data_IF_891656074547
#
_entry.id   IF_891656074547
#
_cell.length_a   1.000
_cell.length_b   1.000
_cell.length_c   1.000
_cell.angle_alpha   90.00
_cell.angle_beta   90.00
_cell.angle_gamma   90.00
#
_symmetry.space_group_name_H-M   'P 1'
#
loop_
_entity.id
_entity.type
_entity.pdbx_description
1 polymer ?
#
# COMPACT_ATOMS: atom_id res chain seq x y z
N UNK A 1 34.50 -2.21 25.77
CA UNK A 1 33.63 -1.59 24.52
C UNK A 1 33.61 -2.96 23.63
N UNK A 2 33.10 -4.18 23.60
CA UNK A 2 33.42 -5.09 22.53
C UNK A 2 32.21 -5.86 22.63
N UNK A 3 31.07 -5.43 23.39
CA UNK A 3 29.50 -6.31 23.42
C UNK A 3 29.09 -6.32 22.07
N UNK A 4 29.07 -5.25 21.30
CA UNK A 4 27.82 -4.76 20.33
C UNK A 4 27.87 -5.45 19.13
N UNK A 5 29.45 -6.13 18.68
CA UNK A 5 29.89 -6.70 17.44
C UNK A 5 29.35 -8.18 17.57
N UNK A 6 29.57 -8.96 18.64
CA UNK A 6 29.14 -10.48 18.73
C UNK A 6 27.71 -10.74 18.54
N UNK A 7 27.09 -9.82 19.21
CA UNK A 7 25.23 -9.99 18.93
C UNK A 7 24.90 -9.88 17.76
N UNK A 8 25.20 -8.59 17.02
CA UNK A 8 25.20 -8.66 15.76
C UNK A 8 25.35 -9.55 14.27
N UNK A 9 26.86 -10.34 14.51
CA UNK A 9 26.98 -11.56 14.31
C UNK A 9 26.39 -12.88 14.52
N UNK A 10 25.76 -12.94 15.87
CA UNK A 10 25.08 -14.41 15.89
C UNK A 10 23.51 -13.85 15.49
N UNK A 11 23.13 -13.04 15.36
CA UNK A 11 21.40 -12.40 14.86
C UNK A 11 21.43 -12.54 13.56
N UNK A 12 22.10 -12.10 12.59
CA UNK A 12 22.68 -12.37 11.60
C UNK A 12 23.12 -14.09 10.87
N UNK A 13 23.62 -14.43 11.88
CA UNK A 13 23.30 -16.24 11.50
C UNK A 13 22.22 -16.58 11.83
N UNK A 14 21.62 -16.41 12.59
CA UNK A 14 19.90 -16.77 13.31
C UNK A 14 18.89 -16.71 12.14
N UNK A 15 19.10 -15.25 11.64
CA UNK A 15 18.61 -15.11 10.55
C UNK A 15 18.44 -15.80 9.00
N UNK A 16 19.91 -16.21 8.75
CA UNK A 16 20.69 -16.59 7.53
C UNK A 16 19.95 -17.94 7.61
N UNK A 17 19.55 -18.78 8.80
CA UNK A 17 18.64 -20.10 8.60
C UNK A 17 17.00 -20.11 8.54
N UNK A 18 16.70 -18.99 8.99
CA UNK A 18 15.49 -18.54 9.06
C UNK A 18 15.17 -18.03 7.30
N UNK A 19 15.97 -17.45 6.56
CA UNK A 19 15.66 -16.94 5.55
C UNK A 19 16.34 -17.47 4.25
N UNK A 20 15.72 -17.39 3.41
CA UNK A 20 16.54 -18.21 1.98
C UNK A 20 17.98 -16.95 1.52
N UNK A 21 18.52 -17.78 1.33
CA UNK A 21 19.74 -17.24 0.59
C UNK A 21 19.40 -16.39 -0.15
N UNK A 22 18.19 -16.24 -1.51
CA UNK A 22 18.22 -15.83 -2.10
C UNK A 22 16.84 -14.77 -2.10
N UNK A 23 16.65 -13.79 -2.80
CA UNK A 23 15.45 -13.51 -2.19
C UNK A 23 13.78 -13.90 -3.03
N UNK A 24 13.18 -14.46 -2.46
CA UNK A 24 11.79 -14.50 -2.42
C UNK A 24 10.48 -14.14 -2.44
N UNK A 25 9.93 -13.97 -3.60
CA UNK A 25 8.17 -14.01 -3.91
C UNK A 25 7.37 -15.03 -3.32
N UNK A 26 6.36 -14.58 -2.93
CA UNK A 26 5.57 -15.47 -2.65
C UNK A 26 4.17 -14.95 -2.11
N UNK A 27 3.08 -15.45 -2.60
CA UNK A 27 1.47 -14.78 -2.82
C UNK A 27 0.74 -15.91 -2.18
N UNK A 28 -0.39 -15.33 -1.46
CA UNK A 28 -1.52 -16.11 -0.80
C UNK A 28 -2.61 -15.60 -0.89
N UNK A 29 -3.65 -16.22 -1.66
CA UNK A 29 -5.15 -15.74 -1.99
C UNK A 29 -5.96 -15.70 -1.11
N UNK A 30 -6.76 -14.76 -0.83
CA UNK A 30 -7.95 -15.35 0.27
C UNK A 30 -8.85 -14.43 -0.37
N UNK A 31 -10.56 -15.05 0.09
CA UNK A 31 -11.41 -14.09 -0.74
C UNK A 31 -11.41 -13.37 -2.22
N UNK A 32 -10.94 -12.02 -1.63
CA UNK A 32 -11.07 -11.11 -2.62
C UNK A 32 -9.28 -9.99 -2.91
N UNK A 33 -8.80 -10.79 -2.04
CA UNK A 33 -6.88 -10.12 -1.77
C UNK A 33 -6.26 -11.22 -2.35
N UNK A 34 -5.44 -10.59 -3.03
CA UNK A 34 -3.87 -11.33 -2.62
C UNK A 34 -2.68 -10.37 -2.04
N UNK A 35 -2.56 -10.98 -1.41
CA UNK A 35 -1.31 -11.33 -0.49
C UNK A 35 0.08 -11.35 -0.83
N UNK A 36 0.87 -11.02 -1.27
CA UNK A 36 2.35 -10.45 -2.12
C UNK A 36 3.02 -10.11 -0.76
N UNK A 37 4.42 -10.97 -0.29
CA UNK A 37 5.60 -11.48 0.35
C UNK A 37 6.83 -11.00 -0.30
N UNK A 38 7.64 -10.03 -0.42
CA UNK A 38 9.23 -10.32 -0.77
C UNK A 38 9.47 -10.58 0.48
N UNK A 39 10.90 -11.97 0.29
CA UNK A 39 11.14 -12.24 1.61
C UNK A 39 12.41 -12.24 1.62
N UNK A 40 13.22 -11.19 2.23
CA UNK A 40 14.94 -11.61 2.39
C UNK A 40 15.74 -11.41 3.41
N UNK A 41 17.02 -11.50 3.24
CA UNK A 41 18.07 -12.29 4.66
C UNK A 41 17.98 -10.71 5.56
N UNK A 42 17.27 -9.22 4.74
CA UNK A 42 17.51 -7.92 5.31
C UNK A 42 15.87 -7.44 5.97
N UNK A 43 14.62 -7.52 5.05
CA UNK A 43 13.52 -7.51 5.33
C UNK A 43 12.31 -7.99 4.46
N UNK A 44 11.01 -8.20 5.37
CA UNK A 44 10.11 -8.43 4.25
C UNK A 44 9.25 -7.64 4.02
N UNK A 45 8.36 -7.51 2.96
CA UNK A 45 7.47 -6.68 2.11
C UNK A 45 6.31 -7.43 2.25
N UNK A 46 5.52 -6.65 2.06
CA UNK A 46 4.35 -7.23 2.63
C UNK A 46 3.64 -6.19 1.29
N UNK A 47 2.81 -6.66 0.14
CA UNK A 47 1.65 -5.68 -0.39
C UNK A 47 0.70 -6.63 -0.68
N UNK A 48 -0.70 -5.62 -0.70
CA UNK A 48 -1.86 -6.65 -0.65
C UNK A 48 -2.66 -5.98 -2.35
N UNK A 49 -2.61 -6.93 -3.32
CA UNK A 49 -3.89 -6.93 -3.90
C UNK A 49 -5.17 -6.97 -4.24
N UNK A 50 -5.61 -5.81 -4.37
CA UNK A 50 -7.08 -6.16 -3.70
C UNK A 50 -8.26 -5.91 -4.88
N UNK A 51 -8.99 -7.00 -5.50
CA UNK A 51 -9.91 -7.29 -6.00
C UNK A 51 -11.29 -7.36 -6.14
N UNK A 52 -12.12 -6.58 -7.23
CA UNK A 52 -13.54 -6.36 -7.37
C UNK A 52 -14.58 -7.89 -7.12
N UNK A 53 -13.71 -8.82 -7.64
CA UNK A 53 -14.69 -10.38 -7.41
C UNK A 53 -13.57 -11.17 -6.46
N UNK A 54 -12.89 -12.27 -7.23
CA UNK A 54 -12.02 -13.07 -6.82
C UNK A 54 -10.65 -12.90 -6.97
N UNK A 55 -9.72 -13.11 -6.04
CA UNK A 55 -8.40 -12.66 -5.82
C UNK A 55 -7.93 -14.38 -6.86
N UNK A 56 -6.88 -13.93 -7.54
CA UNK A 56 -6.38 -14.79 -8.57
C UNK A 56 -4.62 -14.96 -8.07
N UNK A 57 -4.09 -16.05 -8.65
CA UNK A 57 -2.71 -16.01 -8.56
C UNK A 57 -2.19 -14.77 -9.76
N UNK A 58 -1.05 -14.50 -9.43
CA UNK A 58 -0.09 -13.08 -10.19
C UNK A 58 1.11 -14.39 -11.03
N UNK A 59 1.09 -14.11 -12.02
CA UNK A 59 2.22 -14.49 -13.08
C UNK A 59 3.76 -13.90 -12.09
N UNK A 60 4.68 -14.42 -12.40
CA UNK A 60 6.05 -14.15 -11.88
C UNK A 60 6.18 -12.35 -12.45
N UNK A 61 5.98 -12.46 -13.84
CA UNK A 61 6.18 -11.09 -14.16
C UNK A 61 5.36 -9.77 -13.54
N UNK A 62 4.12 -10.28 -13.59
CA UNK A 62 3.35 -9.42 -12.23
C UNK A 62 3.76 -9.31 -11.27
N UNK A 63 4.44 -10.03 -10.06
CA UNK A 63 4.43 -10.17 -8.95
C UNK A 63 5.98 -8.91 -9.20
N UNK A 64 6.65 -9.35 -10.30
CA UNK A 64 8.38 -8.45 -10.35
C UNK A 64 7.49 -7.63 -10.10
N UNK A 65 6.45 -6.92 -11.41
CA UNK A 65 6.27 -5.63 -11.62
C UNK A 65 5.63 -4.91 -10.27
N UNK A 66 4.87 -4.92 -9.54
CA UNK A 66 4.46 -4.42 -8.10
C UNK A 66 5.69 -4.52 -7.55
N UNK A 67 6.58 -4.58 -7.19
CA UNK A 67 7.89 -4.45 -6.69
C UNK A 67 8.74 -3.54 -7.32
N UNK A 68 9.17 -3.86 -8.56
CA UNK A 68 9.72 -2.66 -9.62
C UNK A 68 9.13 -1.03 -10.10
N UNK A 69 7.98 -1.23 -9.90
CA UNK A 69 7.48 -0.11 -10.54
C UNK A 69 7.55 1.14 -9.31
N UNK A 70 7.62 2.05 -9.86
CA UNK A 70 7.44 3.66 -9.22
C UNK A 70 6.05 3.94 -9.16
N UNK A 71 5.24 4.16 -8.08
CA UNK A 71 4.20 4.49 -7.93
C UNK A 71 3.85 6.01 -7.39
N UNK A 72 2.89 6.61 -8.40
CA UNK A 72 2.68 8.11 -7.90
C UNK A 72 1.81 8.15 -6.87
N UNK A 73 1.48 8.33 -5.77
CA UNK A 73 0.34 8.85 -4.55
C UNK A 73 0.30 10.35 -4.79
N UNK A 74 -1.33 10.38 -4.20
CA UNK A 74 -1.44 12.08 -4.41
C UNK A 74 -1.23 12.46 -3.02
N UNK A 75 -0.80 11.88 -1.61
CA UNK A 75 -0.55 12.15 -0.51
C UNK A 75 1.09 11.81 -0.30
N UNK A 76 1.25 13.00 0.79
CA UNK A 76 2.30 12.56 1.64
C UNK A 76 2.50 11.74 2.62
N UNK A 77 1.17 12.20 3.24
CA UNK A 77 0.46 11.35 5.11
C UNK A 77 -0.54 11.18 4.61
N UNK A 78 -0.88 9.88 5.20
CA UNK A 78 -2.75 9.76 5.79
C UNK A 78 -2.77 9.90 7.31
N UNK A 79 -3.69 10.19 7.68
CA UNK A 79 -4.39 10.53 8.98
C UNK A 79 -5.36 9.72 9.58
N UNK A 80 -5.57 9.97 10.30
CA UNK A 80 -6.67 9.58 10.95
C UNK A 80 -7.22 10.02 12.26
N UNK A 81 -8.61 9.97 12.65
CA UNK A 81 -8.71 10.01 14.21
C UNK A 81 -8.96 8.62 14.60
N UNK A 82 -9.00 8.02 15.68
CA UNK A 82 -9.66 7.64 16.85
C UNK A 82 -9.45 8.01 18.05
N UNK A 83 -10.47 7.26 19.23
CA UNK A 83 -10.49 7.24 20.67
C UNK A 83 -9.23 7.73 21.36
N UNK A 84 -7.58 7.48 21.19
CA UNK A 84 -6.80 8.07 21.88
C UNK A 84 -6.05 9.08 20.98
N UNK A 85 -7.24 9.93 19.78
CA UNK A 85 -6.49 11.07 18.97
C UNK A 85 -5.62 10.81 17.62
N UNK A 86 -5.10 11.48 17.36
CA UNK A 86 -4.74 11.21 15.82
C UNK A 86 -3.69 10.77 15.57
N UNK A 87 -3.87 9.64 14.48
CA UNK A 87 -2.28 8.62 14.21
C UNK A 87 -2.09 9.06 12.72
N UNK A 88 -0.91 9.01 12.36
CA UNK A 88 -0.44 8.56 11.03
C UNK A 88 -0.21 7.17 11.02
N UNK A 89 -1.27 7.10 9.49
CA UNK A 89 -1.20 5.32 9.20
C UNK A 89 -0.31 5.67 7.72
N UNK A 90 0.24 6.44 7.58
CA UNK A 90 0.98 6.40 6.19
C UNK A 90 1.75 4.80 5.40
N UNK A 91 2.57 3.98 7.06
CA UNK A 91 3.08 2.85 6.75
C UNK A 91 2.10 1.86 6.66
N UNK A 92 1.17 2.07 7.53
CA UNK A 92 -0.28 1.13 7.44
C UNK A 92 -1.23 0.80 5.76
N UNK A 93 -1.21 1.90 5.16
CA UNK A 93 -1.47 2.32 4.19
C UNK A 93 -0.85 1.96 2.80
N UNK A 94 0.92 2.10 3.02
CA UNK A 94 1.56 1.52 2.01
C UNK A 94 1.87 0.11 1.60
N UNK A 95 1.01 -0.55 2.06
CA UNK A 95 0.89 -1.93 2.05
C UNK A 95 -0.29 -2.12 0.62
N UNK A 96 -1.03 -1.31 0.55
CA UNK A 96 -2.28 -1.51 -0.25
C UNK A 96 -1.64 -0.42 -1.84
N UNK A 97 -0.60 0.35 -1.52
CA UNK A 97 -0.28 1.03 -2.95
C UNK A 97 0.09 -0.15 -3.69
N UNK A 98 -0.84 0.08 -4.33
CA UNK A 98 0.04 -1.65 -5.47
C UNK A 98 -1.40 -0.64 -6.91
N UNK A 99 -0.39 -0.97 -7.78
CA UNK A 99 -1.01 -0.46 -9.22
C UNK A 99 -2.52 -0.78 -9.50
N UNK A 100 -3.29 -0.30 -9.71
CA UNK A 100 -5.27 -0.35 -9.94
C UNK A 100 -6.08 -1.41 -8.80
N UNK A 101 -5.05 -0.85 -7.65
CA UNK A 101 -5.66 -0.76 -6.21
C UNK A 101 -7.02 0.28 -6.08
N UNK A 102 -8.28 0.08 -5.92
CA UNK A 102 -9.06 1.67 -5.15
C UNK A 102 -8.79 1.38 -3.42
N UNK A 103 -8.56 2.69 -3.30
CA UNK A 103 -8.56 2.64 -1.54
C UNK A 103 -9.39 3.40 -1.65
N UNK A 104 -10.67 2.89 -0.69
CA UNK A 104 -11.86 3.58 -0.81
C UNK A 104 -11.80 3.51 1.03
N UNK A 105 -12.89 4.85 1.36
CA UNK A 105 -13.17 5.32 2.84
C UNK A 105 -13.76 4.19 3.92
N UNK A 106 -14.68 2.72 3.08
CA UNK A 106 -15.68 2.06 3.39
C UNK A 106 -14.03 0.72 3.33
N UNK A 107 -13.47 0.71 3.01
CA UNK A 107 -12.49 -0.30 2.86
C UNK A 107 -11.62 0.21 3.49
N UNK A 108 -11.16 1.16 4.11
CA UNK A 108 -9.98 2.29 5.36
C UNK A 108 -11.44 1.47 6.63
N UNK A 109 -12.62 1.86 7.11
CA UNK A 109 -13.35 1.31 7.76
C UNK A 109 -13.62 0.32 8.12
N UNK A 110 -14.16 -0.97 6.97
CA UNK A 110 -13.56 -1.98 7.41
C UNK A 110 -12.48 -2.71 7.87
N UNK A 111 -11.48 -2.34 7.17
CA UNK A 111 -10.08 -3.40 7.81
C UNK A 111 -9.58 -2.77 8.68
N UNK A 112 -9.92 -1.62 9.33
CA UNK A 112 -9.43 -0.29 10.41
C UNK A 112 -10.71 0.17 11.12
N UNK A 113 -11.57 -0.86 11.79
CA UNK A 113 -12.33 -0.21 12.12
C UNK A 113 -12.37 0.54 13.62
N UNK A 114 -11.24 0.86 13.87
CA UNK A 114 -11.33 1.70 15.62
C UNK A 114 -10.45 3.28 15.11
N UNK A 115 -10.00 3.79 13.47
CA UNK A 115 -10.22 4.24 13.03
C UNK A 115 -11.15 5.37 12.07
N UNK A 116 -11.37 6.57 11.91
CA UNK A 116 -12.18 7.09 11.43
C UNK A 116 -11.64 8.69 11.12
N UNK A 117 -12.94 9.67 10.44
CA UNK A 117 -12.38 10.83 9.83
C UNK A 117 -10.78 10.96 9.48
N UNK A 118 -10.81 10.23 8.43
CA UNK A 118 -9.67 9.72 7.19
C UNK A 118 -9.22 10.90 6.76
N UNK A 119 -8.30 11.40 6.59
CA UNK A 119 -7.56 12.77 5.60
C UNK A 119 -5.92 12.17 4.95
N UNK A 120 -6.03 13.22 3.95
CA UNK A 120 -4.59 12.81 3.79
C UNK A 120 -3.61 14.07 3.36
N UNK A 121 -2.83 14.18 3.28
CA UNK A 121 -1.62 15.58 3.13
C UNK A 121 -1.70 15.44 1.68
N UNK A 122 -2.40 16.29 0.98
CA UNK A 122 -2.28 16.35 -0.16
C UNK A 122 -0.69 16.64 -0.69
N UNK A 123 0.05 16.43 -1.79
CA UNK A 123 1.18 16.41 -1.98
C UNK A 123 1.73 17.45 -3.03
N UNK A 124 0.66 18.42 -3.48
CA UNK A 124 0.57 19.28 -4.57
C UNK A 124 0.12 20.34 -3.91
N UNK A 125 -0.86 20.12 -3.38
CA UNK A 125 -0.78 21.22 -2.00
C UNK A 125 -0.40 21.70 -0.95
N UNK A 126 0.16 20.85 -0.07
CA UNK A 126 0.36 20.85 1.10
C UNK A 126 -0.78 20.46 2.17
N UNK A 127 -1.87 20.88 2.06
CA UNK A 127 -3.09 21.07 2.63
C UNK A 127 -3.78 19.86 2.63
N UNK A 128 -4.43 19.52 4.06
CA UNK A 128 -4.92 18.34 4.58
C UNK A 128 -6.48 18.37 4.09
N UNK A 129 -6.93 17.17 3.22
CA UNK A 129 -8.21 16.85 2.35
C UNK A 129 -8.50 15.90 3.45
N UNK A 130 -9.77 16.14 3.04
CA UNK A 130 -10.90 14.48 3.30
C UNK A 130 -10.59 13.27 2.90
N UNK A 131 -10.60 12.29 3.05
CA UNK A 131 -10.37 11.13 2.06
C UNK A 131 -12.19 10.89 1.32
N UNK A 132 -11.15 10.37 -0.16
CA UNK A 132 -12.62 10.51 -0.80
C UNK A 132 -13.84 9.84 -0.82
N UNK A 133 -14.83 9.86 -1.15
CA UNK A 133 -15.95 8.54 -1.39
C UNK A 133 -15.75 7.76 -2.28
N UNK A 134 -15.12 7.88 -3.38
CA UNK A 134 -15.25 7.05 -4.39
C UNK A 134 -13.95 6.91 -4.05
N UNK A 135 -13.00 7.25 -3.39
CA UNK A 135 -11.16 6.23 -3.46
C UNK A 135 -10.40 7.33 -4.19
N UNK A 136 -9.93 6.42 -4.21
CA UNK A 136 -8.09 6.71 -4.73
C UNK A 136 -7.49 5.57 -5.39
N UNK A 137 -7.86 5.68 -6.54
CA UNK A 137 -7.21 4.32 -7.22
C UNK A 137 -5.27 4.96 -7.39
N UNK A 138 -4.63 3.89 -7.34
CA UNK A 138 -3.50 3.75 -7.12
C UNK A 138 -2.90 3.77 -8.69
N UNK A 139 -2.29 4.81 -9.44
CA UNK A 139 -1.60 4.60 -11.01
C UNK A 139 -0.08 4.07 -11.08
N UNK A 140 0.19 4.00 -11.76
CA UNK A 140 1.45 3.59 -12.54
C UNK A 140 2.18 4.84 -12.58
N UNK A 141 3.17 5.32 -12.25
CA UNK A 141 3.68 7.03 -12.69
C UNK A 141 3.87 6.87 -13.91
N UNK A 142 3.43 6.29 -14.45
CA UNK A 142 3.80 6.94 -16.10
C UNK A 142 1.96 7.16 -16.50
N UNK A 143 0.74 6.82 -15.86
CA UNK A 143 -0.12 7.47 -16.38
C UNK A 143 -0.52 8.91 -16.00
N UNK A 144 -0.41 9.99 -16.07
CA UNK A 144 -0.79 11.60 -15.89
C UNK A 144 -2.19 11.02 -15.37
N UNK A 145 -3.10 11.13 -14.55
CA UNK A 145 -4.14 11.49 -14.14
C UNK A 145 -4.26 12.82 -14.77
N UNK A 146 -4.88 13.26 -15.72
CA UNK A 146 -5.50 14.79 -16.50
C UNK A 146 -6.62 14.78 -15.46
N UNK A 147 -6.91 15.71 -14.53
CA UNK A 147 -8.46 15.73 -14.05
C UNK A 147 -9.11 16.80 -14.88
N UNK A 148 -9.16 16.61 -16.09
CA UNK A 148 -10.21 17.77 -16.88
C UNK A 148 -10.41 16.98 -18.18
N UNK A 149 -11.38 16.34 -17.21
CA UNK A 149 -13.29 16.02 -18.67
C UNK A 149 -13.73 15.57 -17.88
N UNK A 150 -14.74 15.98 -16.70
CA UNK A 150 -16.25 15.59 -16.40
C UNK A 150 -16.74 16.73 -15.98
N UNK A 151 -16.70 17.93 -16.81
CA UNK A 151 -17.71 18.97 -17.15
C UNK A 151 -17.88 19.25 -18.50
N UNK A 152 -18.64 18.40 -19.35
CA UNK A 152 -19.91 18.74 -20.23
C UNK A 152 -20.56 17.51 -21.28
N UNK A 153 -21.52 17.99 -21.02
CA UNK A 153 -22.03 17.28 -21.87
C UNK A 153 -23.54 16.28 -21.62
N UNK A 154 -24.73 17.13 -21.45
CA UNK A 154 -26.07 16.54 -21.18
C UNK A 154 -27.02 17.35 -21.07
N UNK A 155 -27.50 18.38 -21.85
CA UNK A 155 -28.85 18.52 -22.19
C UNK A 155 -29.04 19.69 -22.86
N UNK A 156 -29.46 19.74 -23.89
CA UNK A 156 -30.30 20.79 -24.48
C UNK A 156 -31.83 19.63 -24.22
N UNK A 157 -33.28 20.45 -24.35
CA UNK A 157 -34.56 20.24 -24.49
C UNK A 157 -34.57 21.71 -25.61
#
# INVERSE_FOLDING_TARGET
MFCCRAGHSIRKQILSFMYPKEPVIEQTTDSNITKIEYISSQRTITKYRIWDKQARVLTKDELNKIFKEKISVPWLSIGSQSMLGHFDNTELIEQYVVPGNVITTTFLEDNYPYFYDWKYLDSQTFEEVDFPAEGITINDSGMETNPEKSKESGSPK
#
